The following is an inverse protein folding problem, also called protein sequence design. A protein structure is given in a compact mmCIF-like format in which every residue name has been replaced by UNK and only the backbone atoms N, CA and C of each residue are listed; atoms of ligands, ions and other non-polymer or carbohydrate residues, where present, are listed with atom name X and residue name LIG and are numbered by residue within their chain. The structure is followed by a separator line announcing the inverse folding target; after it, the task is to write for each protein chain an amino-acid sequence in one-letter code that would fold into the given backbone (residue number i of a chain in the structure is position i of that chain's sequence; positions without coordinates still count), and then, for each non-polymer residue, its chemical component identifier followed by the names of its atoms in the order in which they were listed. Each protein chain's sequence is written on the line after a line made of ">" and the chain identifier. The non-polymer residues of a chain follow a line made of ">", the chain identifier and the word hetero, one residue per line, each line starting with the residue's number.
data_IF_280317734024
#
_entry.id   IF_280317734024
#
_cell.length_a   1.000
_cell.length_b   1.000
_cell.length_c   1.000
_cell.angle_alpha   90.00
_cell.angle_beta   90.00
_cell.angle_gamma   90.00
#
_symmetry.space_group_name_H-M   'P 1'
#
loop_
_entity.id
_entity.type
_entity.pdbx_description
1 polymer ?
#
# COMPACT_ATOMS: atom_id res chain seq x y z
N UNK A 1 -6.63 0.09 1.50
CA UNK A 1 -6.14 1.73 0.98
C UNK A 1 -7.19 2.35 -0.19
N UNK A 2 -6.90 1.25 -1.80
CA UNK A 2 -7.99 1.89 -2.89
C UNK A 2 -9.43 2.29 -2.91
N UNK A 3 -9.98 1.75 -1.27
CA UNK A 3 -11.62 1.86 -1.41
C UNK A 3 -11.33 2.70 -0.40
N UNK A 4 -11.46 2.86 0.40
CA UNK A 4 -11.32 3.41 1.56
C UNK A 4 -10.48 5.35 1.74
N UNK A 5 -9.43 4.80 1.31
CA UNK A 5 -8.69 5.99 1.21
C UNK A 5 -8.11 6.68 2.51
N UNK A 6 -8.93 8.34 2.53
CA UNK A 6 -9.07 9.70 3.37
C UNK A 6 -9.08 8.57 4.63
N UNK A 7 -10.50 7.99 4.43
CA UNK A 7 -11.16 7.30 6.09
C UNK A 7 -10.27 6.64 6.94
N UNK A 8 -8.89 5.93 6.19
CA UNK A 8 -8.02 5.13 6.70
C UNK A 8 -7.38 6.55 7.63
N UNK A 9 -6.78 7.03 7.28
CA UNK A 9 -6.16 8.06 8.29
C UNK A 9 -6.83 8.76 9.48
N UNK A 10 -7.82 9.13 9.20
CA UNK A 10 -8.91 9.02 10.40
C UNK A 10 -9.30 8.26 11.16
N UNK A 11 -8.48 6.74 11.09
CA UNK A 11 -8.99 5.97 11.76
C UNK A 11 -7.81 5.30 12.86
N UNK A 12 -7.87 5.66 13.51
CA UNK A 12 -6.23 5.10 14.90
C UNK A 12 -6.18 3.74 14.70
N UNK A 13 -7.64 2.55 15.30
CA UNK A 13 -7.08 1.46 15.40
C UNK A 13 -6.74 0.68 14.13
N UNK A 14 -7.49 1.37 12.78
CA UNK A 14 -7.07 0.98 11.85
C UNK A 14 -5.70 0.98 11.15
N UNK A 15 -5.09 2.12 11.43
CA UNK A 15 -3.59 2.24 11.44
C UNK A 15 -2.81 1.54 12.43
N UNK A 16 -3.40 1.06 13.97
CA UNK A 16 -2.64 0.30 14.37
C UNK A 16 -2.48 -1.53 13.95
N UNK A 17 -3.96 -1.52 13.42
CA UNK A 17 -3.70 -3.26 12.61
C UNK A 17 -3.27 -3.23 11.61
N UNK A 18 -2.74 -1.82 11.05
CA UNK A 18 -2.07 -1.97 9.76
C UNK A 18 -0.83 -2.46 9.73
N UNK A 19 -0.24 -1.85 11.08
CA UNK A 19 1.22 -1.43 11.25
C UNK A 19 1.49 -3.26 12.22
N UNK A 20 0.67 -3.75 12.75
CA UNK A 20 0.70 -5.12 13.29
C UNK A 20 0.59 -6.21 12.43
N UNK A 21 -0.03 -6.25 11.12
CA UNK A 21 -0.12 -6.94 10.08
C UNK A 21 0.84 -6.58 9.44
N UNK A 22 1.84 -5.83 8.79
CA UNK A 22 2.77 -5.62 8.36
C UNK A 22 3.87 -6.07 8.95
N UNK A 23 4.22 -6.08 10.33
CA UNK A 23 4.94 -6.71 11.51
C UNK A 23 4.88 -8.41 11.34
N UNK A 24 3.67 -8.77 11.62
CA UNK A 24 3.46 -10.18 11.33
C UNK A 24 3.85 -10.69 10.16
N UNK A 25 3.59 -9.70 8.66
CA UNK A 25 3.95 -10.58 7.72
C UNK A 25 5.89 -10.60 7.76
N UNK A 26 6.18 -9.68 7.78
CA UNK A 26 7.79 -9.87 8.33
C UNK A 26 8.37 -11.11 9.21
N UNK A 27 8.11 -10.78 10.10
CA UNK A 27 7.71 -11.92 11.51
C UNK A 27 7.81 -13.50 10.77
N UNK A 28 6.65 -13.53 9.86
CA UNK A 28 6.67 -15.04 9.32
C UNK A 28 7.52 -15.07 8.25
N UNK A 29 8.10 -14.33 7.35
CA UNK A 29 9.02 -14.30 6.46
C UNK A 29 10.76 -14.58 7.50
N UNK A 30 10.78 -13.71 8.44
CA UNK A 30 12.16 -14.34 9.19
C UNK A 30 12.16 -15.43 10.00
N UNK A 31 11.01 -15.71 10.68
CA UNK A 31 10.82 -17.73 10.92
C UNK A 31 11.47 -18.62 9.70
N UNK A 32 10.63 -18.32 8.82
CA UNK A 32 10.92 -19.09 7.55
C UNK A 32 11.88 -19.11 6.97
N UNK A 33 12.74 -18.37 7.56
CA UNK A 33 14.63 -18.44 6.89
C UNK A 33 15.14 -18.60 8.53
N UNK A 34 14.52 -19.23 9.61
CA UNK A 34 15.53 -19.46 10.62
C UNK A 34 16.11 -18.54 11.38
N UNK A 35 16.01 -17.35 11.81
CA UNK A 35 16.40 -15.92 12.18
C UNK A 35 15.11 -15.10 13.43
N UNK A 36 15.85 -15.07 14.45
CA UNK A 36 14.97 -14.16 14.83
C UNK A 36 15.97 -12.47 15.36
N UNK A 37 16.87 -12.29 14.71
CA UNK A 37 18.13 -11.17 14.64
C UNK A 37 17.73 -9.92 13.75
N UNK A 38 17.24 -8.65 14.53
CA UNK A 38 17.07 -7.69 13.67
C UNK A 38 18.12 -7.16 12.69
N UNK A 39 19.18 -7.55 13.06
CA UNK A 39 20.12 -7.05 12.10
C UNK A 39 20.30 -8.24 10.86
N UNK A 40 20.19 -9.53 10.96
CA UNK A 40 19.85 -9.99 9.81
C UNK A 40 19.01 -9.22 8.13
N UNK A 41 18.09 -8.69 8.84
CA UNK A 41 16.73 -8.55 8.26
C UNK A 41 16.62 -6.51 7.68
N UNK A 42 17.54 -5.82 7.12
CA UNK A 42 17.63 -4.44 6.70
C UNK A 42 16.31 -4.47 6.08
N UNK A 43 15.75 -3.47 5.99
CA UNK A 43 14.42 -3.08 4.90
C UNK A 43 14.31 -3.31 3.39
N UNK A 44 16.20 -3.27 3.41
CA UNK A 44 16.34 -3.49 1.58
C UNK A 44 15.21 -4.71 1.20
N UNK A 45 15.35 -5.63 2.06
CA UNK A 45 15.15 -7.48 1.73
C UNK A 45 13.71 -7.22 1.56
N UNK A 46 12.76 -6.53 2.56
CA UNK A 46 11.11 -6.19 2.18
C UNK A 46 10.94 -5.61 1.43
N UNK A 47 11.34 -4.30 1.00
CA UNK A 47 10.39 -3.50 -0.03
C UNK A 47 11.32 -3.25 -1.62
N UNK A 48 12.79 -3.97 -1.33
CA UNK A 48 12.98 -3.73 -2.62
C UNK A 48 12.30 -4.49 -3.46
N UNK A 49 11.92 -3.64 -5.05
CA UNK A 49 11.32 -4.23 -5.81
C UNK A 49 11.24 -5.37 -6.49
N UNK A 50 10.40 -6.20 -6.72
CA UNK A 50 10.43 -7.61 -7.66
C UNK A 50 11.64 -7.82 -8.49
N UNK A 51 11.79 -6.58 -9.34
CA UNK A 51 12.79 -6.64 -10.10
C UNK A 51 14.21 -6.80 -10.20
N UNK A 52 14.61 -6.30 -8.71
CA UNK A 52 15.66 -6.49 -8.35
C UNK A 52 15.54 -7.61 -7.34
N UNK A 53 15.12 -8.20 -7.22
CA UNK A 53 15.49 -9.46 -6.17
C UNK A 53 15.15 -9.47 -4.90
N UNK A 54 13.94 -8.09 -4.02
CA UNK A 54 13.76 -8.37 -3.29
C UNK A 54 11.99 -8.99 -3.26
N UNK A 55 11.28 -8.32 -2.15
CA UNK A 55 10.09 -8.48 -2.18
C UNK A 55 8.93 -7.98 -2.86
N UNK A 56 9.16 -6.88 -2.87
CA UNK A 56 8.13 -5.06 -3.10
C UNK A 56 7.04 -5.39 -2.57
N UNK A 57 7.13 -5.56 -1.23
CA UNK A 57 6.04 -5.07 -0.07
C UNK A 57 5.98 -3.57 -0.17
N UNK A 58 4.53 -3.49 0.13
CA UNK A 58 4.38 -2.02 0.05
C UNK A 58 4.40 -1.60 1.81
N UNK A 59 4.79 -0.30 1.96
CA UNK A 59 4.62 -0.22 3.53
C UNK A 59 3.41 1.08 3.92
N UNK A 60 3.00 0.47 4.72
CA UNK A 60 1.83 1.18 5.71
C UNK A 60 2.45 1.36 7.10
N UNK A 61 3.69 1.21 7.47
CA UNK A 61 3.91 0.35 8.67
C UNK A 61 4.57 1.63 9.07
N UNK A 62 5.15 2.50 8.29
CA UNK A 62 6.04 3.48 8.61
C UNK A 62 5.65 4.78 8.41
N UNK A 63 4.37 4.81 9.59
CA UNK A 63 3.47 6.06 9.75
C UNK A 63 3.52 6.54 10.95
N UNK A 64 3.80 8.27 11.40
CA UNK A 64 3.03 8.87 12.80
C UNK A 64 1.99 8.94 12.92
N UNK A 65 1.69 8.22 13.95
CA UNK A 65 0.50 7.61 14.43
C UNK A 65 0.39 8.99 15.25
N UNK A 66 -0.88 9.40 14.99
CA UNK A 66 -1.83 10.73 16.22
C UNK A 66 -2.03 9.78 17.42
N UNK A 67 -1.41 10.31 18.57
CA UNK A 67 -1.94 9.66 19.84
C UNK A 67 -2.67 11.64 19.97
N UNK A 68 -3.82 10.86 20.74
CA UNK A 68 -4.74 11.82 21.56
C UNK A 68 -4.17 11.25 23.08
N UNK A 69 -4.24 12.61 24.17
CA UNK A 69 -4.11 11.77 25.45
C UNK A 69 -5.49 11.21 25.76
N UNK A 70 -5.47 9.88 25.93
CA UNK A 70 -6.66 8.96 26.19
C UNK A 70 -7.29 9.26 27.68
N UNK A 71 -6.62 10.23 28.06
CA UNK A 71 -6.63 10.32 29.69
C UNK A 71 -7.94 11.74 29.58
N UNK A 72 -8.25 12.32 28.81
CA UNK A 72 -9.40 13.27 28.22
C UNK A 72 -9.53 13.83 27.50
N UNK A 73 -9.40 13.41 26.09
CA UNK A 73 -10.20 13.29 25.00
C UNK A 73 -11.33 13.12 24.94
N UNK A 74 -12.47 13.50 25.77
CA UNK A 74 -13.73 13.57 24.75
C UNK A 74 -14.06 14.49 24.73
N UNK A 75 -14.44 15.44 23.35
CA UNK A 75 -14.62 17.08 23.47
C UNK A 75 -13.58 17.28 23.29
N UNK A 76 -12.99 17.62 21.63
CA UNK A 76 -13.20 19.02 21.06
C UNK A 76 -12.28 18.86 19.65
N UNK A 77 -12.80 19.20 18.74
CA UNK A 77 -12.15 19.07 17.44
C UNK A 77 -10.66 19.69 17.41
N UNK A 78 -10.15 19.95 18.41
CA UNK A 78 -8.59 20.37 18.35
C UNK A 78 -7.33 19.67 17.96
N UNK A 79 -6.75 19.77 17.07
CA UNK A 79 -5.96 18.91 16.16
C UNK A 79 -4.69 18.25 16.91
N UNK A 80 -4.29 17.49 16.34
CA UNK A 80 -3.46 16.35 17.30
C UNK A 80 -1.85 16.83 17.28
N UNK A 81 -2.04 16.84 19.10
CA UNK A 81 -0.76 17.12 19.72
C UNK A 81 0.66 16.35 19.96
N UNK A 82 -0.01 14.94 19.55
CA UNK A 82 1.54 13.78 19.77
C UNK A 82 1.50 13.07 18.48
N UNK A 83 2.29 11.97 18.34
CA UNK A 83 2.97 11.39 17.33
C UNK A 83 3.37 10.14 17.95
N UNK A 84 3.21 8.88 17.83
CA UNK A 84 3.73 7.99 17.83
C UNK A 84 4.42 7.21 16.50
N UNK A 85 5.90 6.43 16.52
CA UNK A 85 6.39 6.12 15.83
C UNK A 85 5.52 4.47 15.52
N UNK A 86 4.94 4.02 14.13
CA UNK A 86 4.48 2.66 13.60
C UNK A 86 5.44 1.79 13.93
N UNK A 87 6.40 1.90 13.51
CA UNK A 87 7.55 1.09 13.71
C UNK A 87 9.18 2.03 13.66
N UNK A 88 9.78 1.02 14.16
CA UNK A 88 11.08 1.66 14.56
C UNK A 88 12.14 1.02 13.40
N UNK A 89 13.18 1.63 13.04
CA UNK A 89 14.19 1.14 12.11
C UNK A 89 15.56 1.90 12.80
N UNK A 90 16.65 1.56 12.26
CA UNK A 90 18.11 2.34 13.19
C UNK A 90 18.84 2.75 12.44
N UNK A 91 17.97 3.23 11.28
CA UNK A 91 19.01 3.81 10.09
C UNK A 91 17.97 4.96 9.42
N UNK A 92 18.12 5.87 9.47
CA UNK A 92 17.28 7.31 9.07
C UNK A 92 16.79 7.18 7.29
N UNK A 93 16.77 5.80 7.31
CA UNK A 93 16.04 5.62 5.81
C UNK A 93 14.30 5.38 5.70
N UNK A 94 13.78 6.63 5.62
CA UNK A 94 12.61 6.48 5.86
C UNK A 94 11.61 6.00 4.62
N UNK A 95 11.03 4.54 4.17
CA UNK A 95 10.66 4.42 3.97
C UNK A 95 9.15 4.75 3.10
N UNK A 96 9.22 5.27 1.97
CA UNK A 96 7.73 5.95 1.28
C UNK A 96 6.47 5.47 1.77
N UNK A 97 5.69 6.17 2.25
CA UNK A 97 4.02 5.25 3.00
C UNK A 97 3.27 5.40 1.28
N UNK A 98 2.53 4.33 1.56
CA UNK A 98 2.15 4.22 0.33
C UNK A 98 0.50 4.59 0.02
N UNK A 99 -0.30 5.64 1.31
CA UNK A 99 -0.93 6.64 0.95
C UNK A 99 -0.81 7.53 0.09
N UNK A 100 0.56 8.03 0.44
CA UNK A 100 0.56 9.43 -0.53
C UNK A 100 0.05 9.46 -1.83
N UNK A 101 0.72 8.02 -2.71
CA UNK A 101 0.45 7.56 -3.84
C UNK A 101 -0.51 7.69 -4.02
N UNK A 102 -1.69 7.27 -3.01
CA UNK A 102 -2.91 6.76 -3.63
C UNK A 102 -4.21 8.05 -4.01
N UNK A 103 -3.41 9.09 -3.08
CA UNK A 103 -4.39 10.27 -3.46
C UNK A 103 -3.98 11.15 -4.96
N UNK A 104 -2.71 11.13 -5.12
CA UNK A 104 -2.39 11.89 -6.67
C UNK A 104 -3.02 11.50 -7.91
N UNK A 105 -3.89 10.34 -7.66
CA UNK A 105 -4.41 9.46 -8.71
C UNK A 105 -5.60 9.67 -9.13
N UNK A 106 -6.02 10.67 -7.91
CA UNK A 106 -7.63 10.42 -7.64
C UNK A 106 -8.36 11.70 -8.77
N UNK A 107 -7.90 12.52 -9.13
CA UNK A 107 -8.39 13.68 -9.67
C UNK A 107 -8.40 14.07 -11.20
N UNK A 108 -8.01 12.81 -11.66
CA UNK A 108 -8.03 13.01 -13.20
C UNK A 108 -9.46 11.92 -13.95
N UNK A 109 -10.13 12.39 -12.99
CA UNK A 109 -11.82 12.09 -13.34
C UNK A 109 -12.31 10.87 -13.05
N UNK A 110 -13.83 10.68 -13.14
CA UNK A 110 -14.19 9.19 -12.72
C UNK A 110 -15.91 9.10 -13.48
N UNK A 111 -15.39 8.25 -14.27
CA UNK A 111 -14.37 7.15 -14.84
C UNK A 111 -13.49 7.95 -15.45
N UNK A 112 -12.38 7.29 -16.08
CA UNK A 112 -11.30 8.15 -16.58
C UNK A 112 -11.46 8.60 -18.07
N UNK A 113 -11.13 9.38 -18.37
CA UNK A 113 -11.22 10.21 -19.77
C UNK A 113 -10.79 9.12 -20.57
N UNK A 114 -9.83 8.02 -20.40
CA UNK A 114 -9.22 7.37 -21.21
C UNK A 114 -10.26 6.11 -21.61
N UNK A 115 -11.48 6.30 -21.17
CA UNK A 115 -12.78 5.17 -21.54
C UNK A 115 -13.30 5.38 -22.27
N UNK A 116 -13.88 6.60 -22.87
CA UNK A 116 -14.20 7.02 -24.27
C UNK A 116 -13.18 7.20 -25.20
N UNK A 117 -12.29 6.48 -25.51
CA UNK A 117 -11.54 5.95 -26.51
C UNK A 117 -11.00 4.68 -26.73
N UNK A 118 -11.53 4.00 -25.88
CA UNK A 118 -11.30 2.39 -26.01
C UNK A 118 -11.80 2.16 -27.13
N UNK A 119 -11.44 0.57 -27.85
CA UNK A 119 -11.98 0.23 -28.69
C UNK A 119 -13.08 -0.34 -28.37
N UNK A 120 -13.62 -0.55 -27.25
CA UNK A 120 -14.49 -1.57 -27.12
C UNK A 120 -15.94 -0.95 -26.42
N UNK A 121 -15.79 0.26 -26.47
CA UNK A 121 -16.83 1.24 -25.93
C UNK A 121 -18.12 0.77 -26.13
N UNK A 122 -18.45 0.41 -27.66
CA UNK A 122 -20.07 0.01 -28.26
C UNK A 122 -20.21 -1.17 -27.17
N UNK A 123 -19.50 -1.99 -27.54
CA UNK A 123 -20.16 -2.82 -27.05
C UNK A 123 -20.02 -2.96 -25.42
N UNK A 124 -19.35 -2.06 -24.50
CA UNK A 124 -19.79 -1.77 -23.34
C UNK A 124 -20.62 -1.09 -23.03
N UNK A 125 -21.27 -0.42 -23.27
CA UNK A 125 -22.13 0.61 -23.63
C UNK A 125 -23.57 -0.46 -23.60
N UNK A 126 -23.87 -1.67 -24.02
CA UNK A 126 -24.75 -2.79 -23.78
C UNK A 126 -24.01 -3.60 -22.53
N UNK A 127 -23.30 -3.61 -21.53
CA UNK A 127 -22.90 -4.20 -20.77
C UNK A 127 -23.40 -3.10 -19.32
N UNK A 128 -24.56 -3.55 -19.00
CA UNK A 128 -25.32 -3.00 -18.14
C UNK A 128 -25.62 -3.92 -16.98
N UNK A 129 -25.75 -3.46 -15.56
CA UNK A 129 -25.94 -4.07 -14.43
C UNK A 129 -24.29 -4.56 -13.93
N UNK A 130 -23.35 -3.86 -14.19
CA UNK A 130 -21.80 -4.90 -14.15
C UNK A 130 -21.83 -4.53 -13.48
N UNK A 131 -22.30 -3.33 -12.13
CA UNK A 131 -21.84 -3.07 -10.60
C UNK A 131 -22.02 -4.50 -9.61
N UNK A 132 -23.40 -4.53 -10.11
CA UNK A 132 -24.37 -5.63 -9.46
C UNK A 132 -23.99 -7.06 -9.46
N UNK A 133 -23.84 -7.44 -11.02
CA UNK A 133 -23.10 -8.75 -11.80
C UNK A 133 -22.22 -8.85 -10.62
N UNK A 134 -20.84 -8.03 -10.44
CA UNK A 134 -19.62 -8.26 -10.20
C UNK A 134 -19.50 -8.75 -8.73
N UNK A 135 -20.60 -7.84 -7.72
CA UNK A 135 -20.82 -8.16 -6.12
C UNK A 135 -21.17 -9.03 -5.69
N UNK A 136 -21.87 -10.00 -6.83
CA UNK A 136 -22.90 -11.21 -6.79
C UNK A 136 -22.07 -12.25 -7.14
N UNK A 137 -20.84 -11.84 -7.92
CA UNK A 137 -19.99 -13.05 -7.62
C UNK A 137 -19.44 -13.78 -6.88
N UNK A 138 -19.42 -13.24 -5.40
CA UNK A 138 -19.18 -13.94 -4.15
C UNK A 138 -19.75 -14.29 -4.04
N UNK A 139 -21.16 -14.74 -4.46
CA UNK A 139 -21.78 -16.04 -4.16
C UNK A 139 -21.58 -17.20 -5.10
N UNK A 140 -20.88 -17.40 -6.00
CA UNK A 140 -20.65 -17.49 -6.94
C UNK A 140 -19.99 -18.69 -7.04
N UNK A 141 -18.54 -17.77 -6.99
CA UNK A 141 -17.22 -17.61 -6.92
C UNK A 141 -16.42 -17.95 -5.56
N UNK A 142 -15.77 -19.24 -5.43
CA UNK A 142 -15.41 -19.19 -3.91
C UNK A 142 -14.25 -17.90 -3.33
N UNK A 143 -13.90 -17.78 -4.71
CA UNK A 143 -12.43 -16.57 -5.32
C UNK A 143 -12.75 -15.55 -4.81
N UNK A 144 -12.03 -14.58 -3.48
CA UNK A 144 -13.29 -13.24 -3.42
C UNK A 144 -12.55 -12.86 -4.13
N UNK A 145 -13.29 -11.48 -4.89
CA UNK A 145 -12.46 -10.45 -5.58
C UNK A 145 -12.37 -9.04 -4.63
N UNK A 146 -10.88 -8.39 -4.06
CA UNK A 146 -10.75 -7.55 -3.55
C UNK A 146 -11.23 -6.37 -4.07
N UNK A 147 -11.50 -6.18 -5.54
CA UNK A 147 -11.76 -4.80 -6.39
C UNK A 147 -13.44 -5.24 -6.60
N UNK A 148 -14.29 -5.58 -5.96
CA UNK A 148 -15.07 -6.00 -6.33
C UNK A 148 -16.25 -4.61 -6.96
N UNK A 149 -15.52 -3.73 -6.29
CA UNK A 149 -16.32 -1.99 -6.65
C UNK A 149 -15.75 -1.25 -7.89
N UNK A 150 -14.91 -2.22 -8.60
CA UNK A 150 -14.33 -1.30 -9.60
C UNK A 150 -14.29 -2.40 -10.77
N UNK A 151 -14.55 -1.62 -12.10
CA UNK A 151 -13.91 -2.92 -13.09
C UNK A 151 -13.42 -1.88 -14.57
N UNK A 152 -11.99 -2.32 -14.62
CA UNK A 152 -10.99 -1.39 -14.87
C UNK A 152 -11.68 -0.99 -16.40
N UNK A 153 -12.65 -1.59 -17.25
CA UNK A 153 -12.99 -1.31 -18.03
C UNK A 153 -13.72 -0.17 -18.41
N UNK A 154 -14.97 -0.13 -17.28
CA UNK A 154 -16.10 0.77 -17.18
C UNK A 154 -15.38 2.14 -16.68
N UNK A 155 -14.55 1.73 -15.62
CA UNK A 155 -14.10 2.92 -14.73
C UNK A 155 -12.48 3.98 -15.28
N UNK A 156 -11.88 2.54 -15.62
CA UNK A 156 -10.67 2.77 -15.95
C UNK A 156 -9.42 2.46 -14.73
N UNK A 157 -8.30 2.75 -14.73
CA UNK A 157 -7.68 2.57 -13.82
C UNK A 157 -7.27 3.57 -12.55
N UNK A 158 -8.14 3.44 -11.26
CA UNK A 158 -8.24 4.06 -10.69
C UNK A 158 -7.05 4.58 -9.19
N UNK A 159 -6.21 3.78 -9.64
CA UNK A 159 -4.47 4.07 -8.81
C UNK A 159 -3.27 4.28 -9.65
N UNK A 160 -2.44 4.66 -9.64
CA UNK A 160 -1.28 4.31 -9.94
C UNK A 160 0.10 4.36 -8.55
N UNK A 161 0.55 3.72 -9.23
CA UNK A 161 1.85 3.21 -7.85
C UNK A 161 3.27 3.34 -8.44
N UNK A 162 3.63 3.43 -9.90
CA UNK A 162 4.69 3.61 -10.43
C UNK A 162 5.77 4.31 -9.93
N UNK A 163 5.08 5.27 -9.26
CA UNK A 163 6.13 6.70 -8.74
C UNK A 163 6.28 5.75 -6.93
N UNK A 164 5.76 4.84 -6.24
CA UNK A 164 5.87 4.55 -5.19
C UNK A 164 7.06 3.44 -5.43
N UNK A 165 7.15 2.60 -6.51
CA UNK A 165 8.48 2.05 -6.55
C UNK A 165 9.72 2.60 -6.89
N UNK A 166 9.53 3.95 -7.72
CA UNK A 166 10.82 4.61 -7.75
C UNK A 166 11.50 5.06 -6.46
N UNK A 167 10.48 5.68 -5.56
CA UNK A 167 10.88 6.50 -4.88
C UNK A 167 11.62 5.52 -3.50
N UNK A 168 10.91 4.31 -3.59
CA UNK A 168 11.56 3.18 -2.80
C UNK A 168 12.83 2.77 -2.88
N UNK A 169 13.01 2.49 -4.37
CA UNK A 169 14.39 2.35 -4.70
C UNK A 169 15.29 3.35 -4.19
N UNK A 170 15.09 5.08 -4.26
CA UNK A 170 15.91 5.56 -3.85
C UNK A 170 16.03 6.28 -2.71
N UNK A 171 14.88 5.76 -1.72
CA UNK A 171 14.87 5.37 -0.35
C UNK A 171 15.80 4.36 0.38
N UNK A 172 16.64 3.61 -0.55
CA UNK A 172 16.97 2.54 0.31
C UNK A 172 18.28 2.81 -0.39
N UNK A 173 18.67 4.25 -0.70
CA UNK A 173 20.40 4.02 -1.48
C UNK A 173 20.24 4.23 -2.86
N UNK A 174 19.27 3.82 -3.95
CA UNK A 174 19.74 3.52 -4.86
C UNK A 174 20.01 2.03 -5.13
N UNK A 175 19.69 1.60 -6.61
CA UNK A 175 20.52 0.89 -7.05
C UNK A 175 21.54 0.10 -6.69
N UNK A 176 22.55 0.88 -6.37
CA UNK A 176 23.79 0.11 -6.00
C UNK A 176 24.03 -0.23 -4.73
N UNK A 177 23.51 0.69 -3.61
CA UNK A 177 22.76 0.70 -2.14
C UNK A 177 22.07 -1.12 -2.56
N UNK A 178 21.01 -1.25 -2.84
CA UNK A 178 20.49 -2.26 -2.75
C UNK A 178 21.45 -3.99 -3.31
N UNK A 179 22.29 -3.54 -4.55
CA UNK A 179 22.85 -4.41 -4.63
C UNK A 179 24.36 -4.94 -3.88
N UNK A 180 24.60 -3.85 -2.93
CA UNK A 180 25.35 -4.43 -2.11
C UNK A 180 24.86 -5.44 -0.84
N UNK A 181 23.51 -5.46 -0.58
CA UNK A 181 22.95 -6.53 -0.32
C UNK A 181 22.75 -8.36 -0.72
N UNK A 182 23.30 -8.18 -1.94
CA UNK A 182 23.14 -9.02 -2.30
C UNK A 182 24.60 -9.97 -3.28
N UNK A 183 24.46 -10.93 -3.81
CA UNK A 183 25.50 -11.76 -4.07
C UNK A 183 25.81 -10.77 -5.67
N UNK A 184 25.44 -10.07 -5.59
CA UNK A 184 25.63 -9.42 -7.44
C UNK A 184 27.26 -9.24 -7.90
N UNK A 185 28.09 -8.89 -6.93
CA UNK A 185 29.38 -8.62 -7.33
C UNK A 185 30.06 -9.70 -7.37
N UNK A 186 29.28 -11.05 -7.11
CA UNK A 186 30.30 -11.99 -7.27
C UNK A 186 29.64 -13.52 -8.61
N UNK A 187 28.83 -12.60 -9.40
CA UNK A 187 28.39 -13.15 -10.51
C UNK A 187 28.45 -12.49 -11.79
#
# INVERSE_FOLDING_TARGET
>A
MTYFREATVHTQELLDLLVKCENKIQTRIKIGLNSKMPSRFPPVIFYTPKEIGGLGMLSMGHILIPQSDLRYSKQTDVGVTHFRSGMSHEEDQLIPNLYRYIQDSWDRGIPRINTLFQKDRHTLAYDKGWRVRTDFKQYQVLKQNPFWWTHQRHDGKLWNLNNYRTDVIQALGGVEGILEHTLFKGT
#
